data_IF_012851384434
#
_entry.id   IF_012851384434
#
_cell.length_a   1.000
_cell.length_b   1.000
_cell.length_c   1.000
_cell.angle_alpha   90.00
_cell.angle_beta   90.00
_cell.angle_gamma   90.00
#
_symmetry.space_group_name_H-M   'P 1'
#
loop_
_entity.id
_entity.type
_entity.pdbx_description
1 polymer ?
#
# COMPACT_ATOMS: atom_id res chain seq x y z
N UNK A 1 -57.02 -73.90 7.51
CA UNK A 1 -57.14 -72.45 6.56
C UNK A 1 -55.81 -71.85 7.15
N UNK A 2 -54.75 -72.08 6.33
CA UNK A 2 -53.15 -71.61 6.68
C UNK A 2 -53.02 -70.54 5.72
N UNK A 3 -52.01 -69.40 6.11
CA UNK A 3 -52.51 -68.39 5.46
C UNK A 3 -50.89 -68.52 5.08
N UNK A 4 -50.24 -68.52 3.91
CA UNK A 4 -48.59 -68.56 3.31
C UNK A 4 -47.93 -67.13 3.91
N UNK A 5 -47.11 -67.23 4.45
CA UNK A 5 -45.48 -66.54 4.01
C UNK A 5 -45.58 -65.00 4.59
N UNK A 6 -45.32 -64.94 5.25
CA UNK A 6 -45.11 -63.38 5.66
C UNK A 6 -43.62 -63.29 5.35
N UNK A 7 -43.52 -62.69 4.22
CA UNK A 7 -41.91 -62.14 4.13
C UNK A 7 -41.39 -61.29 4.80
N UNK A 8 -41.00 -61.24 5.94
CA UNK A 8 -40.60 -60.21 6.19
C UNK A 8 -39.45 -59.34 5.50
N UNK A 9 -39.69 -58.38 5.25
CA UNK A 9 -39.02 -56.98 4.44
C UNK A 9 -38.18 -56.80 5.97
N UNK A 10 -36.54 -57.14 5.41
CA UNK A 10 -35.34 -56.59 6.30
C UNK A 10 -35.49 -55.21 6.12
N UNK A 11 -36.26 -54.71 7.09
CA UNK A 11 -35.97 -53.09 6.88
C UNK A 11 -33.97 -52.54 7.27
N UNK A 12 -33.57 -53.70 7.56
CA UNK A 12 -32.26 -53.58 7.97
C UNK A 12 -31.19 -53.41 6.71
N UNK A 13 -31.55 -52.54 5.50
CA UNK A 13 -30.72 -52.29 4.30
C UNK A 13 -29.79 -50.97 5.51
N UNK A 14 -28.35 -51.60 5.35
CA UNK A 14 -27.49 -51.24 5.94
C UNK A 14 -27.24 -49.80 5.59
N UNK A 15 -27.92 -48.35 6.80
CA UNK A 15 -27.53 -47.09 6.45
C UNK A 15 -26.00 -46.64 5.97
N UNK A 16 -25.80 -47.67 4.75
CA UNK A 16 -24.45 -47.85 4.42
C UNK A 16 -23.54 -46.27 3.79
N UNK A 17 -22.91 -45.48 4.53
CA UNK A 17 -22.49 -44.93 4.19
C UNK A 17 -22.89 -43.68 3.66
N UNK A 18 -23.50 -42.26 4.65
CA UNK A 18 -23.29 -41.09 3.87
C UNK A 18 -21.43 -41.28 3.70
N UNK A 19 -21.68 -41.01 2.40
CA UNK A 19 -19.91 -40.76 2.46
C UNK A 19 -19.53 -39.05 2.93
N UNK A 20 -18.98 -39.58 4.21
CA UNK A 20 -18.99 -38.46 4.93
C UNK A 20 -17.40 -37.69 3.80
N UNK A 21 -18.36 -36.86 3.01
CA UNK A 21 -17.33 -35.91 1.78
C UNK A 21 -16.45 -35.35 2.62
N UNK A 22 -14.86 -36.01 2.79
CA UNK A 22 -14.05 -35.74 3.16
C UNK A 22 -13.99 -33.77 2.98
N UNK A 23 -13.52 -32.86 3.87
CA UNK A 23 -13.38 -31.47 3.38
C UNK A 23 -12.40 -31.21 2.59
N UNK A 24 -12.21 -30.97 1.58
CA UNK A 24 -11.16 -30.52 0.56
C UNK A 24 -10.58 -29.15 0.98
N UNK A 25 -9.27 -29.22 1.58
CA UNK A 25 -8.56 -27.88 1.89
C UNK A 25 -8.17 -27.57 0.80
N UNK A 26 -8.14 -25.77 1.09
CA UNK A 26 -7.28 -25.33 0.17
C UNK A 26 -6.07 -25.19 -0.11
N UNK A 27 -5.31 -25.69 -1.35
CA UNK A 27 -4.21 -25.59 -1.45
C UNK A 27 -3.51 -24.21 -1.04
N UNK A 28 -2.42 -24.20 -1.20
CA UNK A 28 -1.42 -22.92 -0.68
C UNK A 28 -1.51 -22.30 -2.09
N UNK A 29 -1.36 -22.27 -3.49
CA UNK A 29 -1.33 -21.92 -4.97
C UNK A 29 -3.24 -21.20 -4.65
N UNK A 30 -3.82 -21.66 -4.58
CA UNK A 30 -5.22 -21.46 -4.85
C UNK A 30 -5.48 -20.30 -3.08
N UNK A 31 -4.81 -20.00 -2.53
CA UNK A 31 -4.85 -19.20 -0.90
C UNK A 31 -3.89 -18.17 -1.71
N UNK A 32 -2.85 -17.86 -2.35
CA UNK A 32 -1.77 -17.30 -2.97
C UNK A 32 -2.78 -16.31 -3.90
N UNK A 33 -3.02 -17.29 -5.17
CA UNK A 33 -4.06 -16.68 -6.36
C UNK A 33 -5.30 -15.66 -5.40
N UNK A 34 -6.00 -16.30 -4.23
CA UNK A 34 -6.76 -15.41 -4.04
C UNK A 34 -6.16 -14.03 -3.43
N UNK A 35 -5.22 -13.73 -2.86
CA UNK A 35 -4.43 -12.65 -2.07
C UNK A 35 -4.05 -12.02 -3.49
N UNK A 36 -3.24 -12.36 -4.28
CA UNK A 36 -3.08 -11.67 -5.10
C UNK A 36 -3.97 -10.68 -6.03
N UNK A 37 -5.15 -11.43 -5.93
CA UNK A 37 -6.44 -10.99 -6.77
C UNK A 37 -7.41 -9.96 -5.96
N UNK A 38 -7.16 -9.88 -4.97
CA UNK A 38 -7.55 -9.00 -3.55
C UNK A 38 -6.68 -8.21 -3.84
N UNK A 39 -5.35 -7.85 -3.84
CA UNK A 39 -3.76 -6.71 -3.62
C UNK A 39 -4.44 -6.30 -5.30
N UNK A 40 -4.51 -6.86 -6.46
CA UNK A 40 -5.02 -5.85 -7.60
C UNK A 40 -5.98 -5.01 -7.76
N UNK A 41 -6.85 -5.89 -6.70
CA UNK A 41 -8.50 -4.72 -6.77
C UNK A 41 -8.30 -3.39 -5.57
N UNK A 42 -7.44 -4.02 -4.45
CA UNK A 42 -7.20 -3.09 -3.76
C UNK A 42 -5.99 -1.42 -4.26
N UNK A 43 -5.37 -2.13 -5.23
CA UNK A 43 -4.11 -1.74 -5.89
C UNK A 43 -4.94 -0.69 -6.87
N UNK A 44 -5.84 -0.97 -7.71
CA UNK A 44 -6.74 -0.66 -8.57
C UNK A 44 -7.11 0.49 -7.91
N UNK A 45 -8.29 0.41 -6.72
CA UNK A 45 -9.33 1.40 -6.04
C UNK A 45 -7.86 2.60 -5.48
N UNK A 46 -6.40 2.24 -5.24
CA UNK A 46 -5.91 3.22 -4.36
C UNK A 46 -5.10 4.22 -5.67
N UNK A 47 -5.14 3.51 -6.77
CA UNK A 47 -5.12 4.32 -7.75
C UNK A 47 -6.16 5.50 -8.34
N UNK A 48 -6.82 4.99 -8.30
CA UNK A 48 -8.77 6.10 -8.72
C UNK A 48 -8.75 6.78 -7.50
N UNK A 49 -8.05 6.63 -6.43
CA UNK A 49 -8.51 7.68 -5.57
C UNK A 49 -7.96 9.03 -5.82
N UNK A 50 -8.66 10.12 -5.61
CA UNK A 50 -8.41 11.45 -5.48
C UNK A 50 -7.21 11.87 -5.28
N UNK A 51 -6.87 11.14 -3.91
CA UNK A 51 -5.34 11.12 -2.75
C UNK A 51 -4.18 10.13 -3.52
N UNK A 52 -3.07 11.19 -3.79
CA UNK A 52 -2.02 10.62 -4.35
C UNK A 52 -1.99 9.50 -3.59
N UNK A 53 -1.85 8.40 -3.70
CA UNK A 53 -1.42 7.32 -2.70
C UNK A 53 -0.20 6.81 -4.01
N UNK A 54 1.30 6.25 -3.30
CA UNK A 54 2.06 5.48 -5.00
C UNK A 54 1.56 4.24 -5.17
N UNK A 55 1.93 3.69 -5.83
CA UNK A 55 0.92 2.47 -6.42
C UNK A 55 2.13 1.04 -6.62
N UNK A 56 2.33 0.83 -4.79
CA UNK A 56 3.25 -0.16 -4.71
C UNK A 56 2.28 -0.73 -4.15
N UNK A 57 2.16 -2.66 -4.58
CA UNK A 57 1.59 -3.47 -4.20
C UNK A 57 1.78 -3.43 -2.78
N UNK A 58 0.49 -3.44 -1.74
CA UNK A 58 0.70 -3.50 -0.43
C UNK A 58 1.21 -4.55 0.18
N UNK A 59 1.09 -5.82 -0.44
CA UNK A 59 0.46 -7.41 -0.38
C UNK A 59 1.85 -8.15 -0.78
N UNK A 60 2.68 -7.69 -1.94
CA UNK A 60 3.11 -8.50 -2.25
C UNK A 60 4.80 -7.65 -2.12
N UNK A 61 5.66 -8.18 -0.75
CA UNK A 61 6.96 -8.43 -1.00
C UNK A 61 7.75 -7.30 -0.14
N UNK A 62 7.45 -6.46 0.56
CA UNK A 62 7.97 -5.87 1.70
C UNK A 62 7.55 -6.73 2.54
N UNK A 63 8.95 -7.53 3.31
CA UNK A 63 9.28 -7.95 4.27
C UNK A 63 9.08 -6.74 5.37
N UNK A 64 8.35 -7.10 6.35
CA UNK A 64 7.91 -5.93 7.52
C UNK A 64 9.24 -6.04 8.13
N UNK A 65 10.22 -5.07 7.41
CA UNK A 65 11.36 -4.86 8.24
C UNK A 65 11.36 -4.52 9.31
N UNK A 66 11.98 -5.42 10.03
CA UNK A 66 11.93 -5.07 11.70
C UNK A 66 12.56 -3.70 12.45
N UNK A 67 12.83 -2.95 10.73
CA UNK A 67 13.30 -1.53 11.68
C UNK A 67 12.38 -0.27 10.85
N UNK A 68 10.90 -0.30 11.16
CA UNK A 68 10.23 0.88 11.21
C UNK A 68 8.98 0.56 10.41
N UNK A 69 7.93 0.84 10.59
CA UNK A 69 6.74 0.75 9.83
C UNK A 69 7.23 1.69 8.68
N UNK A 70 6.75 0.56 7.33
CA UNK A 70 7.22 1.74 6.14
C UNK A 70 6.43 2.80 6.00
N UNK A 71 7.10 3.92 5.85
CA UNK A 71 6.11 5.28 5.72
C UNK A 71 4.90 5.35 5.10
N UNK A 72 5.52 4.03 3.58
CA UNK A 72 3.94 4.20 2.58
C UNK A 72 3.22 3.12 3.16
N UNK A 73 3.09 2.33 4.22
CA UNK A 73 1.95 1.45 5.19
C UNK A 73 1.18 2.65 5.83
N UNK A 74 1.81 3.86 6.17
CA UNK A 74 1.05 5.35 6.83
C UNK A 74 0.38 5.88 5.77
N UNK A 75 0.52 5.67 4.51
CA UNK A 75 -0.74 6.78 3.54
C UNK A 75 -1.33 5.92 3.09
N UNK A 76 -1.66 4.68 3.38
CA UNK A 76 -2.49 3.56 2.63
C UNK A 76 -3.54 3.99 3.76
N UNK A 77 -3.32 4.03 5.25
CA UNK A 77 -4.81 4.34 6.01
C UNK A 77 -4.97 5.44 6.39
N UNK A 78 -4.17 6.45 5.72
CA UNK A 78 -5.08 8.28 5.36
C UNK A 78 -5.90 7.90 3.72
N UNK A 79 -5.58 6.95 3.47
CA UNK A 79 -6.04 6.97 2.09
C UNK A 79 -7.69 6.39 2.57
N UNK A 80 -8.85 7.20 2.73
CA UNK A 80 -10.34 6.64 3.22
C UNK A 80 -10.58 5.79 2.20
N UNK A 81 -10.81 5.33 0.67
CA UNK A 81 -10.99 4.45 -0.21
C UNK A 81 -10.44 3.37 0.26
N UNK A 82 -9.09 3.46 0.38
CA UNK A 82 -8.79 2.15 0.64
C UNK A 82 -8.90 1.35 2.31
N UNK A 83 -8.98 2.42 3.29
CA UNK A 83 -9.34 2.23 3.99
C UNK A 83 -11.04 1.29 4.16
N UNK A 84 -11.95 1.90 3.28
CA UNK A 84 -13.01 1.47 2.82
C UNK A 84 -13.00 -0.05 2.35
N UNK A 85 -12.07 -0.32 1.15
CA UNK A 85 -11.52 -1.89 0.42
C UNK A 85 -11.67 -2.70 1.98
N UNK A 86 -10.74 -2.11 2.55
CA UNK A 86 -10.18 -3.11 4.03
C UNK A 86 -11.04 -3.30 4.38
N UNK A 87 -11.74 -2.64 5.03
CA UNK A 87 -13.24 -2.55 5.99
C UNK A 87 -14.30 -3.53 5.27
N UNK A 88 -14.68 -3.56 3.82
CA UNK A 88 -15.47 -4.12 3.11
C UNK A 88 -14.81 -6.28 3.44
N UNK A 89 -13.67 -6.30 2.76
CA UNK A 89 -12.84 -7.37 2.88
C UNK A 89 -12.96 -7.91 4.42
N UNK A 90 -12.26 -7.40 5.18
CA UNK A 90 -12.72 -7.72 6.33
C UNK A 90 -14.10 -8.50 6.97
N UNK A 91 -15.30 -7.47 6.49
CA UNK A 91 -17.04 -7.72 6.52
C UNK A 91 -17.01 -8.73 5.61
N UNK A 92 -16.80 -8.83 4.51
CA UNK A 92 -17.34 -10.29 4.04
C UNK A 92 -16.60 -11.42 4.32
N UNK A 93 -15.48 -11.28 4.52
CA UNK A 93 -14.37 -12.93 5.00
C UNK A 93 -15.67 -12.87 6.64
N UNK A 94 -15.36 -12.40 7.84
CA UNK A 94 -16.34 -12.05 8.79
C UNK A 94 -17.39 -13.15 8.80
N UNK A 95 -18.52 -12.51 8.13
CA UNK A 95 -19.80 -12.94 7.54
C UNK A 95 -20.44 -13.74 6.57
N UNK A 96 -19.72 -13.65 5.12
CA UNK A 96 -19.84 -14.62 4.09
C UNK A 96 -18.33 -15.79 3.78
N UNK A 97 -17.78 -15.55 4.79
CA UNK A 97 -16.42 -16.53 4.68
C UNK A 97 -15.71 -16.34 3.56
N UNK A 98 -14.93 -15.07 2.82
CA UNK A 98 -15.03 -15.30 1.54
C UNK A 98 -14.85 -13.44 1.31
N UNK A 99 -13.78 -13.23 0.46
CA UNK A 99 -13.13 -12.04 0.00
C UNK A 99 -13.63 -11.85 -1.68
N UNK A 100 -13.98 -10.95 -2.40
CA UNK A 100 -13.40 -10.81 -3.62
C UNK A 100 -13.04 -12.18 -4.50
N UNK A 101 -11.62 -12.12 -4.00
CA UNK A 101 -10.32 -13.00 -4.51
C UNK A 101 -10.92 -14.18 -3.96
N UNK A 102 -11.22 -15.18 -2.65
CA UNK A 102 -11.51 -16.37 -2.82
C UNK A 102 -12.65 -16.52 -2.91
N UNK A 103 -13.56 -15.38 -3.56
CA UNK A 103 -15.49 -15.75 -4.36
C UNK A 103 -14.49 -16.46 -5.94
N UNK A 104 -13.67 -15.70 -6.50
CA UNK A 104 -13.09 -16.14 -8.27
C UNK A 104 -12.58 -17.57 -8.03
N UNK A 105 -11.36 -18.28 -6.88
CA UNK A 105 -10.72 -19.35 -6.71
C UNK A 105 -11.75 -20.08 -6.43
N UNK A 106 -13.12 -20.01 -5.53
CA UNK A 106 -13.89 -21.08 -5.04
C UNK A 106 -13.69 -21.22 -3.88
N UNK A 107 -12.98 -20.79 -2.91
CA UNK A 107 -12.49 -20.98 -1.43
C UNK A 107 -12.97 -20.30 -0.39
N UNK A 108 -13.11 -20.62 0.34
CA UNK A 108 -14.03 -20.16 1.98
C UNK A 108 -13.15 -20.64 3.12
N UNK A 109 -13.38 -19.00 4.03
CA UNK A 109 -12.85 -19.58 4.55
C UNK A 109 -13.64 -19.81 6.25
N UNK A 110 -13.51 -20.51 7.11
CA UNK A 110 -14.58 -21.08 7.90
C UNK A 110 -14.50 -21.73 9.43
N UNK A 111 -15.17 -21.59 10.18
CA UNK A 111 -14.86 -21.84 11.73
C UNK A 111 -15.01 -23.69 11.58
N UNK A 112 -13.43 -24.31 12.08
CA UNK A 112 -13.66 -25.73 11.73
C UNK A 112 -14.52 -26.62 12.95
N UNK A 113 -14.75 -25.57 13.59
CA UNK A 113 -16.09 -26.66 14.23
C UNK A 113 -17.88 -27.01 13.86
N UNK A 114 -17.52 -25.94 12.94
CA UNK A 114 -19.31 -26.04 12.24
C UNK A 114 -19.37 -25.27 11.50
N UNK A 115 -17.90 -25.05 10.29
CA UNK A 115 -17.98 -25.08 8.99
C UNK A 115 -18.67 -23.82 8.39
N UNK A 116 -19.14 -22.91 9.44
CA UNK A 116 -19.56 -21.41 9.45
C UNK A 116 -18.43 -20.83 9.04
N UNK A 117 -18.66 -19.42 8.71
CA UNK A 117 -17.63 -17.90 8.78
C UNK A 117 -17.48 -17.70 10.08
N UNK A 118 -16.11 -17.36 10.47
CA UNK A 118 -15.78 -17.33 12.12
C UNK A 118 -16.25 -15.75 12.90
N UNK A 119 -16.78 -15.33 11.80
CA UNK A 119 -17.42 -14.36 12.37
C UNK A 119 -16.62 -12.87 12.97
N UNK A 120 -16.33 -11.64 13.02
CA UNK A 120 -15.66 -10.14 12.52
C UNK A 120 -14.28 -10.60 13.76
N UNK A 121 -14.84 -10.80 15.39
CA UNK A 121 -13.68 -11.08 15.93
C UNK A 121 -12.57 -11.61 15.86
N UNK A 122 -12.93 -13.05 15.65
CA UNK A 122 -12.14 -14.24 14.87
C UNK A 122 -11.39 -13.66 13.67
N UNK A 123 -12.01 -13.23 13.09
CA UNK A 123 -11.76 -12.39 11.34
C UNK A 123 -10.23 -11.67 11.93
N UNK A 124 -10.19 -10.39 12.60
CA UNK A 124 -9.55 -9.55 13.43
C UNK A 124 -8.36 -9.87 13.75
N UNK A 125 -9.18 -10.95 14.96
CA UNK A 125 -7.76 -11.81 15.88
C UNK A 125 -6.81 -13.45 14.83
N UNK A 126 -7.24 -13.27 13.63
CA UNK A 126 -6.83 -13.91 12.30
C UNK A 126 -5.94 -12.88 11.79
N UNK A 127 -6.33 -11.95 11.47
CA UNK A 127 -5.34 -10.70 10.06
C UNK A 127 -4.40 -10.61 11.32
N UNK A 128 -4.83 -9.91 12.77
CA UNK A 128 -3.37 -9.75 13.54
C UNK A 128 -2.39 -11.06 14.17
N UNK A 129 -2.70 -12.28 13.77
CA UNK A 129 -2.23 -13.55 13.51
C UNK A 129 -1.55 -13.53 12.31
N UNK A 130 -1.56 -12.93 11.00
CA UNK A 130 -1.11 -13.21 10.20
C UNK A 130 0.26 -11.97 9.82
N UNK A 131 0.67 -11.41 11.27
CA UNK A 131 2.13 -10.77 11.61
C UNK A 131 2.89 -11.96 11.92
N UNK A 132 2.33 -12.39 12.41
CA UNK A 132 3.49 -13.75 13.22
C UNK A 132 3.69 -14.68 11.89
N UNK A 133 2.24 -15.07 10.88
CA UNK A 133 2.88 -15.69 9.83
C UNK A 133 4.16 -14.90 8.55
N UNK A 134 4.38 -13.74 8.86
CA UNK A 134 4.98 -12.49 8.00
C UNK A 134 6.49 -12.88 8.54
N UNK A 135 6.65 -13.00 9.83
CA UNK A 135 8.26 -13.40 10.21
C UNK A 135 8.71 -14.55 9.27
N UNK A 136 9.37 -14.58 9.00
CA UNK A 136 10.32 -14.97 7.98
C UNK A 136 9.58 -16.22 6.68
N UNK A 137 8.49 -15.42 6.29
CA UNK A 137 7.29 -16.12 5.54
C UNK A 137 6.53 -17.62 6.63
N UNK A 138 7.55 -18.34 7.21
CA UNK A 138 7.20 -19.65 7.90
C UNK A 138 6.00 -19.70 7.56
N UNK A 139 5.07 -19.03 8.23
CA UNK A 139 3.48 -19.30 8.50
C UNK A 139 2.96 -19.24 7.40
N UNK A 140 3.09 -18.52 6.65
CA UNK A 140 2.61 -18.36 5.04
C UNK A 140 2.66 -19.99 4.31
N UNK A 141 3.93 -20.47 4.17
CA UNK A 141 4.50 -22.19 4.07
C UNK A 141 3.75 -22.75 4.57
N UNK A 142 3.07 -22.69 5.81
CA UNK A 142 3.11 -24.12 6.62
C UNK A 142 2.19 -24.93 6.15
N UNK A 143 1.13 -24.03 5.28
CA UNK A 143 -0.12 -24.90 4.43
C UNK A 143 0.88 -26.10 3.61
N UNK A 144 1.97 -25.97 3.13
CA UNK A 144 2.83 -27.35 2.36
C UNK A 144 2.75 -27.87 2.66
N UNK A 145 3.09 -28.19 4.09
CA UNK A 145 3.54 -29.50 5.07
C UNK A 145 2.11 -29.87 6.10
N UNK A 146 1.28 -29.14 6.21
CA UNK A 146 0.69 -29.20 7.55
C UNK A 146 -0.82 -30.01 6.54
N UNK A 147 -1.42 -31.32 7.36
CA UNK A 147 -2.30 -32.25 6.81
C UNK A 147 -3.61 -31.37 6.50
N UNK A 148 -4.42 -30.47 7.45
CA UNK A 148 -5.53 -29.69 7.37
C UNK A 148 -4.82 -28.06 6.65
N UNK A 149 -3.85 -27.70 6.06
CA UNK A 149 -3.53 -26.81 5.33
C UNK A 149 -3.85 -25.75 6.03
N UNK A 150 -3.20 -25.50 7.44
CA UNK A 150 -3.40 -24.43 7.91
C UNK A 150 -2.14 -23.48 8.30
N UNK A 151 -2.78 -22.30 8.05
CA UNK A 151 -1.37 -21.35 8.44
C UNK A 151 -1.08 -21.20 10.03
N UNK A 152 -0.50 -20.49 10.91
CA UNK A 152 -0.38 -20.40 12.22
C UNK A 152 -1.50 -19.34 12.40
N UNK A 153 -1.85 -18.57 12.17
CA UNK A 153 -2.96 -17.35 11.81
C UNK A 153 -4.50 -18.48 11.72
N UNK A 154 -4.39 -19.13 10.90
CA UNK A 154 -5.68 -20.48 11.18
C UNK A 154 -5.54 -20.85 12.34
N UNK A 155 -4.45 -21.76 13.01
CA UNK A 155 -4.89 -22.62 13.91
C UNK A 155 -4.86 -21.39 15.22
N UNK A 156 -4.37 -20.10 15.36
CA UNK A 156 -4.71 -19.56 16.37
C UNK A 156 -6.48 -19.61 16.83
N UNK A 157 -6.77 -19.11 15.68
CA UNK A 157 -8.56 -18.82 15.74
C UNK A 157 -9.38 -20.62 15.80
N UNK A 158 -8.83 -21.27 15.78
CA UNK A 158 -9.38 -22.63 14.93
C UNK A 158 -10.33 -22.45 13.45
N UNK A 159 -9.54 -21.84 12.69
CA UNK A 159 -10.05 -21.56 11.32
C UNK A 159 -9.77 -22.56 10.26
N UNK A 160 -10.09 -23.11 9.38
CA UNK A 160 -9.70 -23.79 7.91
C UNK A 160 -10.45 -23.05 6.55
N UNK A 161 -9.82 -23.04 5.97
CA UNK A 161 -9.84 -22.68 4.37
C UNK A 161 -10.27 -23.82 3.42
N UNK A 162 -11.57 -23.85 3.00
CA UNK A 162 -12.42 -25.04 1.99
C UNK A 162 -12.25 -24.77 0.66
N UNK A 163 -12.21 -25.57 -0.15
CA UNK A 163 -12.49 -25.87 -1.68
C UNK A 163 -14.02 -26.04 -1.85
N UNK A 164 -14.68 -24.60 -1.74
CA UNK A 164 -16.33 -24.52 -1.63
C UNK A 164 -16.85 -23.15 -2.57
N UNK A 165 -17.80 -23.06 -3.34
CA UNK A 165 -18.49 -22.53 -3.58
C UNK A 165 -19.68 -22.04 -3.26
N UNK A 166 -19.95 -22.81 -2.01
CA UNK A 166 -21.35 -22.43 -1.28
C UNK A 166 -20.98 -22.67 0.31
N UNK A 167 -20.34 -21.41 1.00
CA UNK A 167 -19.54 -21.62 2.51
C UNK A 167 -21.27 -21.56 2.99
N UNK A 168 -21.57 -21.81 4.20
CA UNK A 168 -22.64 -22.17 4.93
C UNK A 168 -22.77 -20.62 5.44
N UNK A 169 -23.98 -19.84 5.13
CA UNK A 169 -23.85 -18.87 5.61
C UNK A 169 -23.66 -18.48 6.96
N UNK A 170 -23.52 -17.15 8.09
CA UNK A 170 -22.99 -16.82 9.26
C UNK A 170 -24.42 -17.33 10.32
N UNK A 171 -24.52 -17.44 11.10
CA UNK A 171 -25.86 -17.45 11.91
C UNK A 171 -26.48 -16.29 12.50
N UNK A 172 -25.95 -14.89 12.22
CA UNK A 172 -26.27 -14.21 12.47
C UNK A 172 -27.24 -14.16 10.71
N UNK A 173 -26.81 -14.42 9.88
CA UNK A 173 -27.63 -14.12 8.49
C UNK A 173 -28.59 -15.45 7.89
N UNK A 174 -28.73 -16.37 8.94
CA UNK A 174 -30.09 -16.82 8.99
C UNK A 174 -31.21 -16.72 10.07
N UNK A 175 -32.27 -16.33 8.95
CA UNK A 175 -33.07 -15.90 9.82
C UNK A 175 -33.93 -17.11 10.77
N UNK A 176 -34.22 -16.83 11.84
CA UNK A 176 -34.65 -17.60 12.90
C UNK A 176 -36.14 -18.33 12.61
N UNK A 177 -36.63 -18.75 11.41
CA UNK A 177 -37.68 -19.38 11.22
C UNK A 177 -36.78 -20.14 9.71
N UNK A 178 -36.19 -20.27 9.19
CA UNK A 178 -35.51 -21.30 8.58
C UNK A 178 -34.35 -22.66 9.03
N UNK A 179 -35.01 -23.44 9.43
CA UNK A 179 -34.41 -24.99 9.58
C UNK A 179 -32.88 -25.34 9.00
N UNK A 180 -31.89 -24.85 9.61
CA UNK A 180 -30.89 -25.63 8.89
C UNK A 180 -30.82 -26.96 8.75
N UNK A 181 -31.94 -27.31 7.25
CA UNK A 181 -32.41 -28.28 6.88
C UNK A 181 -31.32 -29.26 5.96
N UNK A 182 -29.78 -28.91 5.96
CA UNK A 182 -28.86 -29.45 5.68
C UNK A 182 -28.62 -30.88 6.67
N UNK A 183 -27.68 -31.79 5.68
CA UNK A 183 -27.31 -33.26 6.80
C UNK A 183 -26.15 -32.62 7.94
N UNK A 184 -26.11 -32.54 9.25
CA UNK A 184 -25.00 -32.15 10.09
C UNK A 184 -23.29 -32.34 9.30
N UNK A 185 -23.69 -33.19 8.34
CA UNK A 185 -22.34 -33.46 7.81
C UNK A 185 -21.77 -32.67 6.42
N UNK A 186 -22.32 -32.02 5.63
CA UNK A 186 -22.09 -30.98 4.64
C UNK A 186 -21.65 -29.90 5.43
N UNK A 187 -20.42 -29.70 4.46
CA UNK A 187 -19.61 -28.38 4.07
C UNK A 187 -20.63 -27.25 3.47
N UNK A 188 -21.30 -27.81 2.61
CA UNK A 188 -21.78 -26.80 1.65
C UNK A 188 -23.01 -26.56 2.62
N UNK A 189 -23.89 -25.19 1.76
CA UNK A 189 -25.31 -24.66 1.40
C UNK A 189 -25.70 -25.67 0.49
N UNK A 190 -27.11 -25.96 0.51
CA UNK A 190 -28.05 -27.12 0.34
C UNK A 190 -28.33 -26.26 -1.22
N UNK A 191 -28.04 -24.65 -1.70
CA UNK A 191 -28.76 -23.77 -3.02
C UNK A 191 -27.26 -23.12 -2.57
N UNK A 192 -27.70 -22.49 -3.53
CA UNK A 192 -26.04 -21.46 -4.10
C UNK A 192 -27.26 -19.82 -4.30
N UNK A 193 -27.20 -19.05 -2.81
CA UNK A 193 -28.31 -18.35 -2.59
C UNK A 193 -27.74 -17.15 -3.65
N UNK A 194 -29.20 -16.32 -4.52
CA UNK A 194 -29.02 -15.31 -5.51
C UNK A 194 -27.85 -14.34 -5.68
N UNK A 195 -27.70 -14.05 -3.63
CA UNK A 195 -26.77 -12.67 -3.28
C UNK A 195 -25.09 -13.29 -4.08
N UNK A 196 -24.69 -14.52 -3.83
CA UNK A 196 -23.73 -15.12 -4.30
C UNK A 196 -23.08 -14.93 -5.60
N UNK A 197 -24.39 -15.13 -7.01
CA UNK A 197 -24.00 -14.75 -8.31
C UNK A 197 -23.79 -13.40 -8.53
N UNK A 198 -24.84 -12.50 -7.61
CA UNK A 198 -24.15 -11.11 -7.52
C UNK A 198 -22.47 -10.85 -7.46
N UNK A 199 -22.53 -11.26 -6.10
CA UNK A 199 -20.68 -11.21 -5.27
C UNK A 199 -20.17 -11.64 -6.10
N UNK A 200 -20.22 -12.80 -7.28
CA UNK A 200 -19.32 -13.39 -8.23
C UNK A 200 -18.81 -12.11 -9.00
N UNK A 201 -20.57 -11.82 -9.63
CA UNK A 201 -20.32 -10.81 -10.77
C UNK A 201 -19.53 -9.45 -10.43
N UNK A 202 -19.64 -9.28 -9.08
CA UNK A 202 -19.17 -8.06 -8.60
C UNK A 202 -17.88 -8.03 -8.19
N UNK A 203 -16.97 -9.30 -7.82
CA UNK A 203 -15.56 -9.42 -7.62
C UNK A 203 -15.38 -9.67 -9.17
N UNK A 204 -15.29 -10.66 -10.00
CA UNK A 204 -15.08 -9.86 -11.35
C UNK A 204 -14.94 -9.05 -12.07
N UNK A 205 -16.27 -7.91 -11.93
CA UNK A 205 -15.92 -6.80 -12.30
C UNK A 205 -15.38 -5.88 -11.36
N UNK A 206 -14.81 -6.14 -10.23
CA UNK A 206 -13.51 -5.42 -9.43
C UNK A 206 -12.35 -5.70 -9.71
N UNK A 207 -11.83 -6.98 -10.25
CA UNK A 207 -10.95 -7.86 -10.75
C UNK A 207 -10.50 -7.03 -12.11
N UNK A 208 -11.44 -6.92 -12.69
CA UNK A 208 -11.42 -6.70 -14.05
C UNK A 208 -10.62 -4.99 -14.48
N UNK A 209 -11.42 -3.88 -13.19
CA UNK A 209 -11.34 -2.90 -13.21
C UNK A 209 -9.94 -2.51 -12.75
N UNK A 210 -9.66 -2.86 -11.41
CA UNK A 210 -8.53 -3.16 -10.51
C UNK A 210 -7.29 -3.79 -11.36
N UNK A 211 -7.53 -5.08 -12.31
CA UNK A 211 -6.21 -5.21 -13.00
C UNK A 211 -5.74 -4.38 -14.28
N UNK A 212 -6.74 -3.75 -14.89
CA UNK A 212 -6.89 -2.96 -15.69
C UNK A 212 -6.35 -1.44 -15.10
N UNK A 213 -6.68 -0.82 -14.24
CA UNK A 213 -5.41 0.46 -13.99
C UNK A 213 -4.67 -0.17 -13.34
N UNK A 214 -3.95 -1.00 -13.08
CA UNK A 214 -2.87 -1.61 -11.91
C UNK A 214 -1.81 -1.97 -13.15
N UNK A 215 -2.24 -2.68 -14.26
CA UNK A 215 -1.74 -3.05 -15.26
C UNK A 215 -1.70 -2.41 -16.66
N UNK A 216 -2.79 -1.34 -16.66
CA UNK A 216 -1.94 -0.61 -18.05
C UNK A 216 -0.86 0.20 -18.04
N UNK A 217 -0.66 0.89 -19.12
CA UNK A 217 0.44 1.14 -19.71
C UNK A 217 0.34 2.81 -19.03
N UNK A 218 1.25 3.12 -18.45
CA UNK A 218 1.64 4.69 -17.93
C UNK A 218 2.01 5.22 -18.45
N UNK A 219 1.82 6.60 -18.48
CA UNK A 219 2.95 7.63 -19.22
C UNK A 219 2.68 8.33 -17.91
N UNK A 220 4.62 8.54 -17.43
CA UNK A 220 4.66 9.60 -16.30
C UNK A 220 5.27 10.68 -17.12
N UNK A 221 4.43 11.11 -16.47
CA UNK A 221 5.86 13.49 -16.75
C UNK A 221 6.08 13.20 -15.38
N UNK A 222 7.86 13.64 -15.69
CA UNK A 222 8.15 14.43 -14.16
C UNK A 222 8.03 15.57 -14.36
N UNK A 223 8.08 16.20 -13.74
CA UNK A 223 8.18 17.74 -13.71
C UNK A 223 9.68 18.24 -13.63
N UNK A 224 9.88 19.20 -14.73
CA UNK A 224 11.25 20.06 -15.28
C UNK A 224 11.07 20.86 -13.25
N UNK A 225 12.62 20.37 -12.51
CA UNK A 225 12.86 21.19 -11.61
C UNK A 225 12.80 22.59 -11.51
N UNK A 226 11.89 23.03 -10.87
CA UNK A 226 11.95 24.41 -10.60
C UNK A 226 13.07 24.83 -10.63
N UNK A 227 13.88 25.92 -11.38
CA UNK A 227 14.84 27.09 -11.01
C UNK A 227 14.36 27.95 -10.55
N UNK A 228 15.13 28.38 -9.59
CA UNK A 228 14.96 29.50 -8.56
C UNK A 228 15.77 30.14 -8.61
N UNK A 229 15.80 31.33 -9.25
CA UNK A 229 17.45 32.11 -10.06
C UNK A 229 17.35 32.98 -9.62
N UNK A 230 18.56 33.86 -8.51
CA UNK A 230 18.50 34.90 -8.04
C UNK A 230 20.16 35.74 -9.00
N UNK A 231 20.03 36.97 -9.09
CA UNK A 231 20.66 37.45 -9.60
C UNK A 231 21.39 38.31 -8.81
N UNK A 232 22.77 38.83 -8.63
CA UNK A 232 23.34 39.65 -7.62
C UNK A 232 24.01 41.01 -8.94
N UNK A 233 23.85 42.14 -8.37
CA UNK A 233 24.45 43.29 -8.99
C UNK A 233 25.75 43.68 -8.99
N UNK A 234 26.16 42.77 -7.50
CA UNK A 234 27.49 43.52 -7.40
C UNK A 234 27.74 42.98 -5.33
N UNK A 235 28.71 42.26 -5.52
CA UNK A 235 29.00 41.73 -4.36
C UNK A 235 30.81 41.86 -4.04
N UNK A 236 31.34 41.83 -3.27
CA UNK A 236 32.76 42.17 -3.35
C UNK A 236 33.11 41.54 -1.96
N UNK A 237 33.04 40.02 -1.73
CA UNK A 237 33.50 39.20 -0.60
C UNK A 237 35.49 38.51 -1.03
N UNK A 238 35.95 39.48 -0.65
CA UNK A 238 37.69 39.37 -1.16
C UNK A 238 37.80 39.37 -2.71
N UNK A 239 38.50 38.45 -3.09
CA UNK A 239 38.54 38.55 -4.54
C UNK A 239 37.44 38.02 -5.49
N UNK A 240 36.92 37.09 -4.85
CA UNK A 240 35.58 36.49 -5.79
C UNK A 240 33.81 37.45 -5.51
N UNK A 241 33.50 37.54 -6.50
CA UNK A 241 32.12 38.08 -6.62
C UNK A 241 31.18 36.76 -7.09
N UNK A 242 30.08 37.16 -6.40
CA UNK A 242 29.01 35.88 -6.56
C UNK A 242 28.32 36.79 -7.75
N UNK A 243 27.84 36.26 -8.78
CA UNK A 243 26.86 37.09 -9.77
C UNK A 243 25.42 36.17 -9.66
N UNK A 244 25.50 35.08 -9.36
CA UNK A 244 24.29 34.47 -9.46
C UNK A 244 23.70 32.93 -8.83
N UNK A 245 22.93 32.76 -8.08
CA UNK A 245 22.48 31.63 -7.20
C UNK A 245 21.45 31.22 -7.98
N UNK A 246 21.38 29.75 -8.12
CA UNK A 246 20.00 28.64 -8.57
C UNK A 246 19.75 28.06 -7.40
N UNK A 247 18.55 27.86 -7.16
CA UNK A 247 17.87 26.90 -6.57
C UNK A 247 17.73 26.04 -7.28
N UNK A 248 17.62 24.93 -7.70
CA UNK A 248 16.69 23.61 -7.80
C UNK A 248 15.88 22.80 -7.12
N UNK A 249 14.45 23.27 -7.50
CA UNK A 249 13.74 22.53 -6.25
C UNK A 249 13.29 21.23 -6.89
N UNK A 250 13.48 19.93 -7.11
CA UNK A 250 12.68 18.77 -7.83
C UNK A 250 11.09 18.71 -6.85
N UNK A 251 10.44 18.91 -7.48
CA UNK A 251 8.81 18.75 -6.89
C UNK A 251 8.43 16.86 -6.84
N UNK A 252 8.52 16.44 -6.36
CA UNK A 252 8.01 14.92 -6.62
C UNK A 252 6.30 14.46 -7.55
N UNK A 253 6.12 16.02 -7.76
CA UNK A 253 4.69 15.83 -8.32
C UNK A 253 4.68 15.71 -10.13
N UNK A 254 5.34 14.09 -9.80
CA UNK A 254 5.14 13.46 -11.26
C UNK A 254 3.74 13.14 -11.63
N UNK A 255 3.35 13.34 -12.56
CA UNK A 255 1.59 13.33 -12.85
C UNK A 255 1.77 11.87 -14.04
N UNK A 256 0.86 10.98 -13.56
CA UNK A 256 1.12 9.37 -14.01
C UNK A 256 -0.61 9.36 -14.57
N UNK A 257 -0.54 9.42 -16.06
CA UNK A 257 -1.48 8.99 -16.57
C UNK A 257 -2.01 7.01 -17.00
N UNK A 258 -3.07 6.70 -16.82
CA UNK A 258 -3.62 5.37 -16.47
C UNK A 258 -4.81 5.63 -17.74
N UNK A 259 -4.99 5.18 -18.84
CA UNK A 259 -6.23 5.26 -19.46
C UNK A 259 -7.07 6.41 -19.53
N UNK A 260 -6.15 7.56 -19.45
CA UNK A 260 -6.90 8.60 -19.25
C UNK A 260 -6.96 9.29 -18.07
N UNK A 261 -7.04 8.36 -17.31
CA UNK A 261 -7.36 9.18 -15.69
C UNK A 261 -5.53 9.11 -15.33
N UNK A 262 -5.31 10.78 -15.05
CA UNK A 262 -4.22 11.66 -14.58
C UNK A 262 -3.97 11.75 -13.09
N UNK A 263 -3.46 10.97 -12.61
CA UNK A 263 -3.10 10.97 -10.91
C UNK A 263 -1.74 11.71 -10.51
N UNK A 264 -1.47 12.47 -9.63
CA UNK A 264 -0.40 13.30 -9.17
C UNK A 264 0.41 12.67 -7.79
N UNK A 265 1.59 12.04 -8.40
CA UNK A 265 2.29 11.11 -7.35
C UNK A 265 2.82 12.35 -6.58
N UNK A 266 1.68 12.55 -5.24
CA UNK A 266 2.37 13.50 -3.78
C UNK A 266 3.32 14.24 -3.99
N UNK A 267 3.38 15.17 -3.37
CA UNK A 267 4.63 16.60 -4.00
C UNK A 267 5.15 17.23 -2.14
N UNK A 268 5.83 15.88 -1.99
CA UNK A 268 7.14 15.68 -1.21
C UNK A 268 7.97 16.18 -2.16
N UNK A 269 9.07 17.53 -1.71
CA UNK A 269 10.34 17.63 -2.21
C UNK A 269 11.29 16.63 -2.09
N UNK A 270 11.76 15.66 -3.49
CA UNK A 270 12.44 14.49 -3.19
C UNK A 270 14.17 15.14 -3.40
N UNK A 271 14.47 16.34 -3.59
CA UNK A 271 15.57 16.68 -3.70
C UNK A 271 15.59 18.20 -3.98
N UNK A 272 16.52 18.39 -3.56
CA UNK A 272 17.17 20.36 -4.08
C UNK A 272 18.52 20.48 -4.18
N UNK A 273 19.32 20.98 -5.24
CA UNK A 273 20.65 21.21 -5.11
C UNK A 273 20.33 22.74 -5.45
N UNK A 274 21.61 23.48 -5.11
CA UNK A 274 21.95 24.93 -5.25
C UNK A 274 23.42 25.34 -5.72
N UNK A 275 23.11 25.59 -6.94
CA UNK A 275 24.31 25.97 -7.80
C UNK A 275 24.65 27.72 -7.12
N UNK A 276 26.15 27.87 -7.36
CA UNK A 276 26.70 29.16 -6.97
C UNK A 276 27.49 29.01 -8.60
N UNK A 277 27.30 30.97 -8.91
CA UNK A 277 28.57 31.06 -9.84
C UNK A 277 29.22 32.40 -9.81
N UNK A 278 30.30 32.38 -9.65
CA UNK A 278 31.11 33.89 -9.29
C UNK A 278 32.16 33.99 -10.36
N UNK A 279 32.51 34.99 -10.17
CA UNK A 279 33.38 35.85 -11.30
C UNK A 279 34.74 36.20 -10.21
N UNK A 280 35.84 36.22 -10.73
CA UNK A 280 37.29 36.48 -10.25
C UNK A 280 38.05 35.70 -9.91
N UNK A 281 39.27 35.53 -8.58
CA UNK A 281 40.23 34.02 -8.66
C UNK A 281 39.70 34.39 -7.23
N UNK A 282 39.50 32.75 -6.79
CA UNK A 282 39.73 32.17 -5.92
C UNK A 282 41.52 32.05 -5.12
N UNK A 283 42.09 32.45 -4.23
CA UNK A 283 43.50 31.52 -3.92
C UNK A 283 43.51 30.19 -3.16
N UNK A 284 44.26 29.37 -3.89
CA UNK A 284 44.04 27.50 -3.26
C UNK A 284 43.79 28.12 -1.60
N UNK A 285 44.63 28.88 -0.94
CA UNK A 285 44.38 28.90 0.68
C UNK A 285 43.03 29.68 1.14
N UNK A 286 42.45 30.25 0.56
CA UNK A 286 41.13 30.74 1.18
C UNK A 286 40.33 29.86 1.43
N UNK A 287 39.39 30.00 2.50
CA UNK A 287 38.53 29.15 3.11
C UNK A 287 37.25 29.48 2.41
N UNK A 288 36.47 28.71 1.88
CA UNK A 288 35.09 29.10 1.01
C UNK A 288 34.09 28.30 1.63
N UNK A 289 33.39 28.87 2.09
CA UNK A 289 31.55 28.53 2.53
C UNK A 289 30.74 28.72 1.87
N UNK A 290 29.64 28.39 0.77
CA UNK A 290 28.29 28.71 0.63
C UNK A 290 27.42 28.27 1.63
N UNK A 291 26.98 29.77 1.95
CA UNK A 291 25.49 29.66 2.72
C UNK A 291 24.34 29.30 1.90
N UNK A 292 23.19 28.68 2.03
CA UNK A 292 22.06 28.84 1.68
C UNK A 292 21.09 28.98 3.22
N UNK A 293 20.12 30.00 3.18
CA UNK A 293 19.29 30.14 4.24
C UNK A 293 17.81 30.31 3.36
N UNK A 294 16.78 29.28 4.03
CA UNK A 294 15.89 29.00 3.72
C UNK A 294 14.44 29.45 4.82
N UNK A 295 13.83 30.55 4.32
CA UNK A 295 13.07 31.19 5.23
C UNK A 295 11.29 30.05 4.91
N UNK A 296 10.67 29.65 5.75
CA UNK A 296 9.47 29.38 5.45
C UNK A 296 8.07 30.20 5.89
N UNK A 297 7.12 30.01 5.22
CA UNK A 297 6.37 30.71 5.26
C UNK A 297 5.34 31.56 6.69
N UNK A 298 5.82 30.73 7.97
CA UNK A 298 5.89 30.74 9.42
C UNK A 298 6.71 31.69 9.87
N UNK A 299 8.00 32.01 9.00
CA UNK A 299 9.48 32.84 9.04
C UNK A 299 10.23 31.85 10.22
N UNK A 300 10.24 30.72 10.16
CA UNK A 300 11.05 29.74 10.43
C UNK A 300 12.36 29.90 9.57
N UNK A 301 13.85 30.31 10.27
CA UNK A 301 14.88 29.96 8.93
C UNK A 301 15.30 28.68 9.09
N UNK A 302 15.82 28.13 8.25
CA UNK A 302 16.71 27.09 8.26
C UNK A 302 18.69 27.24 7.43
N UNK A 303 19.50 27.26 8.27
CA UNK A 303 20.68 27.48 7.33
C UNK A 303 21.66 26.43 7.02
N UNK A 304 22.01 25.92 5.98
CA UNK A 304 23.22 25.25 5.50
C UNK A 304 24.12 26.04 4.56
N UNK A 305 25.55 25.45 5.43
CA UNK A 305 26.62 26.00 4.77
C UNK A 305 27.46 25.15 4.44
N UNK A 306 28.04 25.01 3.44
CA UNK A 306 28.51 23.64 2.40
C UNK A 306 30.25 24.34 2.43
N UNK A 307 30.93 23.96 2.79
CA UNK A 307 32.29 24.40 3.03
C UNK A 307 32.66 23.26 1.26
N UNK A 308 33.63 24.68 0.59
CA UNK A 308 34.29 24.48 -0.87
C UNK A 308 35.64 24.28 -0.96
N UNK A 309 36.24 23.57 -1.29
CA UNK A 309 37.70 23.21 -1.76
C UNK A 309 38.00 23.08 -2.64
N UNK A 310 37.53 23.16 -3.78
CA UNK A 310 38.04 23.62 -5.36
C UNK A 310 38.12 24.86 -5.88
N UNK A 311 38.62 25.61 -5.42
CA UNK A 311 39.18 27.33 -5.91
C UNK A 311 39.59 26.93 -7.21
N UNK A 312 39.83 25.90 -7.95
CA UNK A 312 40.07 26.61 -9.16
C UNK A 312 38.62 26.92 -10.53
N UNK A 313 37.58 26.33 -9.83
CA UNK A 313 36.52 26.41 -10.75
C UNK A 313 36.05 27.79 -10.45
N UNK A 314 34.89 28.31 -11.30
CA UNK A 314 34.14 29.66 -10.69
C UNK A 314 32.49 28.85 -10.79
N UNK A 315 32.11 27.58 -10.47
CA UNK A 315 30.70 27.47 -10.10
C UNK A 315 31.27 26.07 -9.12
N UNK A 316 30.31 25.80 -8.73
CA UNK A 316 29.89 25.03 -7.15
C UNK A 316 28.38 24.54 -7.81
N UNK A 317 28.02 22.97 -7.37
CA UNK A 317 27.17 22.44 -7.03
C UNK A 317 27.29 22.01 -5.71
N UNK A 318 26.15 22.36 -5.03
CA UNK A 318 25.48 21.49 -3.42
C UNK A 318 24.47 20.93 -3.42
N UNK A 319 24.65 19.56 -3.09
CA UNK A 319 23.03 18.94 -2.70
C UNK A 319 22.72 19.94 -1.14
N UNK A 320 21.38 20.19 -1.53
CA UNK A 320 20.34 20.45 0.15
C UNK A 320 19.97 19.28 0.61
N UNK A 321 20.06 19.37 1.71
CA UNK A 321 19.35 18.36 2.48
C UNK A 321 17.97 17.93 2.39
N UNK A 322 17.32 16.61 1.75
CA UNK A 322 15.94 16.65 1.46
C UNK A 322 15.08 17.30 2.27
N UNK A 323 15.41 17.47 3.70
CA UNK A 323 14.35 18.25 4.68
C UNK A 323 13.83 19.76 4.56
N UNK A 324 15.18 20.25 3.91
CA UNK A 324 15.14 21.67 4.48
C UNK A 324 13.79 22.52 3.26
N UNK A 325 13.45 21.77 2.78
CA UNK A 325 11.96 22.45 1.68
C UNK A 325 10.26 21.49 1.96
N UNK A 326 11.10 20.59 3.30
CA UNK A 326 9.93 20.00 3.65
C UNK A 326 8.91 21.09 4.91
N UNK A 327 7.75 21.41 4.30
CA UNK A 327 7.11 22.23 5.47
C UNK A 327 6.91 23.41 5.49
N UNK A 328 7.77 24.41 4.39
CA UNK A 328 8.25 25.63 4.38
C UNK A 328 6.88 26.20 3.52
N UNK A 329 5.57 25.37 3.61
CA UNK A 329 4.52 26.13 2.77
C UNK A 329 4.71 26.95 1.46
N UNK A 330 2.95 27.81 1.18
CA UNK A 330 3.30 28.30 -0.17
C UNK A 330 3.52 29.63 -0.42
N UNK A 331 4.20 30.77 0.58
CA UNK A 331 4.97 31.44 0.31
C UNK A 331 6.31 31.38 1.03
N UNK A 332 7.17 31.58 0.86
CA UNK A 332 8.74 31.26 1.45
C UNK A 332 10.09 31.67 0.50
N UNK A 333 11.05 31.63 1.15
CA UNK A 333 11.66 32.87 0.39
C UNK A 333 13.42 32.01 0.96
N UNK A 334 14.12 32.02 -0.14
CA UNK A 334 15.62 31.53 0.25
C UNK A 334 16.62 33.03 -0.04
N UNK A 335 17.36 32.70 0.55
CA UNK A 335 19.12 33.61 0.48
C UNK A 335 20.13 32.53 0.10
N UNK A 336 20.85 33.01 -0.65
CA UNK A 336 22.51 32.76 -0.94
C UNK A 336 23.55 33.75 -0.78
N UNK A 337 24.59 33.31 -0.24
CA UNK A 337 25.72 34.02 -0.17
C UNK A 337 26.70 33.25 -0.11
N UNK A 338 27.87 33.67 -0.42
CA UNK A 338 29.64 33.16 0.04
C UNK A 338 29.81 33.83 1.29
N UNK A 339 30.69 32.79 1.92
CA UNK A 339 32.23 33.48 2.60
C UNK A 339 33.25 32.99 2.66
N UNK A 340 33.95 33.87 2.89
CA UNK A 340 35.43 34.31 1.82
C UNK A 340 36.91 34.61 3.15
N UNK A 341 37.51 33.68 3.68
CA UNK A 341 37.83 33.73 4.78
C UNK A 341 37.24 34.51 5.87
N UNK A 342 36.58 34.25 6.13
CA UNK A 342 35.44 34.43 7.23
C UNK A 342 34.22 35.79 7.19
N UNK A 343 34.96 36.45 6.17
CA UNK A 343 33.34 37.72 5.38
C UNK A 343 32.68 37.18 4.43
N UNK A 344 31.25 37.61 5.02
CA UNK A 344 30.65 37.02 4.14
C UNK A 344 29.97 38.10 3.52
N UNK A 345 29.24 37.92 1.79
CA UNK A 345 28.97 38.56 0.90
C UNK A 345 27.68 38.73 1.29
N UNK A 346 27.12 39.81 0.38
CA UNK A 346 25.46 40.23 0.51
C UNK A 346 24.75 39.24 0.16
N UNK A 347 23.72 38.80 0.86
CA UNK A 347 22.59 37.75 0.39
C UNK A 347 21.94 37.87 -0.76
N UNK A 348 22.12 36.96 -1.73
CA UNK A 348 21.13 37.34 -3.33
C UNK A 348 19.37 36.55 -2.25
N UNK A 349 18.32 37.27 -2.90
CA UNK A 349 16.88 36.62 -2.17
C UNK A 349 16.35 36.53 -3.21
N UNK A 350 15.93 35.44 -3.40
CA UNK A 350 14.89 34.60 -3.77
C UNK A 350 13.26 34.87 -2.83
N UNK A 351 12.66 34.75 -3.61
CA UNK A 351 10.72 34.86 -3.21
C UNK A 351 10.14 33.71 -3.80
N UNK A 352 9.45 32.75 -3.48
CA UNK A 352 8.86 31.46 -3.71
C UNK A 352 7.41 31.47 -3.96
N UNK A 353 6.31 31.30 -4.18
CA UNK A 353 4.91 31.47 -4.49
C UNK A 353 4.16 29.75 -5.06
N UNK A 354 3.49 29.09 -4.37
CA UNK A 354 3.16 28.35 -5.24
C UNK A 354 3.73 26.60 -5.68
N UNK A 355 4.95 27.13 -5.28
CA UNK A 355 5.58 25.76 -5.70
C UNK A 355 5.27 24.63 -5.45
N UNK A 356 4.85 24.48 -3.71
CA UNK A 356 4.38 22.56 -3.44
C UNK A 356 2.93 22.82 -3.24
N UNK A 357 2.16 23.42 -3.69
CA UNK A 357 0.60 23.28 -3.85
C UNK A 357 0.48 22.14 -4.31
#
# INVERSE_FOLDING_TARGET
>A
MTLPGGTSVDFAAPLHAVDRLEPVYASWTKRVVAAVVDAVIAAGVAYLAPIGVGTTFPFLGQPASLTGLNPLVGSWFRNPWVVAVIVVTIVMQAYLGVTPGKVLVGIAVVSESDARPIGLVRTLLRWLAHVVDGILFIGYLRPLWNSRRKTFADSAVGSVVLVTRRPRPHRWLISRSAPDVGPPFTWEAAATPRWRRAATWLSVLAVGLGGLFTFAPSTRVDPAPADLTCTMTRLDAGAARLTHATLHAITSTGLVTRLGVTRRLGSTPQGAWADWTWGGTLSPNDEVTFRLVVTAADGTSTTHDFPFFDTSTSFATMQVPSNTLQGVGDRWSWAASVIVNGVESPACVGHVTGLFT
#
